data_IF_350770729231
#
_entry.id   IF_350770729231
#
_cell.length_a   1.000
_cell.length_b   1.000
_cell.length_c   1.000
_cell.angle_alpha   90.00
_cell.angle_beta   90.00
_cell.angle_gamma   90.00
#
_symmetry.space_group_name_H-M   'P 1'
#
loop_
_entity.id
_entity.type
_entity.pdbx_description
1 polymer ?
#
# COMPACT_ATOMS: atom_id res chain seq x y z
N UNK A 1 -13.24 17.98 -14.46
CA UNK A 1 -11.95 17.44 -13.06
C UNK A 1 -12.82 16.19 -12.86
N UNK A 2 -11.75 15.34 -13.80
CA UNK A 2 -11.90 14.11 -13.42
C UNK A 2 -11.01 13.35 -12.25
N UNK A 3 -12.16 12.55 -11.10
CA UNK A 3 -11.00 12.08 -10.21
C UNK A 3 -10.42 11.19 -10.45
N UNK A 4 -9.07 11.18 -10.75
CA UNK A 4 -7.75 10.31 -10.53
C UNK A 4 -7.46 11.14 -9.31
N UNK A 5 -8.15 10.19 -8.26
CA UNK A 5 -7.24 10.26 -6.65
C UNK A 5 -7.24 8.62 -6.83
N UNK A 6 -6.32 7.91 -7.48
CA UNK A 6 -6.27 6.62 -7.30
C UNK A 6 -4.80 6.81 -6.88
N UNK A 7 -4.81 6.17 -5.89
CA UNK A 7 -3.25 5.18 -5.34
C UNK A 7 -2.85 4.84 -6.48
N UNK A 8 -1.55 5.07 -6.81
CA UNK A 8 -0.79 4.60 -8.29
C UNK A 8 -0.16 3.10 -8.22
N UNK A 9 -0.29 3.31 -6.29
CA UNK A 9 0.22 1.41 -6.13
C UNK A 9 -0.35 1.25 -4.87
N UNK A 10 -0.54 -0.13 -4.97
CA UNK A 10 -1.35 -0.38 -3.72
C UNK A 10 -0.73 -1.63 -2.80
N UNK A 11 0.28 -1.77 -1.87
CA UNK A 11 0.64 -2.25 -1.03
C UNK A 11 -0.61 -2.95 -0.36
N UNK A 12 0.14 -4.62 -0.59
CA UNK A 12 -1.03 -5.59 0.05
C UNK A 12 -0.10 -6.58 0.84
N UNK A 13 -0.47 -6.62 2.00
CA UNK A 13 0.21 -7.46 3.22
C UNK A 13 -0.96 -8.92 3.50
N UNK A 14 -0.34 -9.85 4.13
CA UNK A 14 -0.87 -10.73 4.61
C UNK A 14 -1.43 -10.96 5.94
N UNK A 15 -1.03 -9.94 6.73
CA UNK A 15 -1.32 -9.96 8.47
C UNK A 15 -1.12 -8.13 8.57
N UNK A 16 -1.22 -8.29 9.85
CA UNK A 16 -0.65 -6.93 10.43
C UNK A 16 0.84 -6.75 11.38
N UNK A 17 0.92 -7.85 11.41
CA UNK A 17 2.37 -8.37 12.05
C UNK A 17 3.14 -7.55 10.57
N UNK A 18 3.10 -7.42 9.26
CA UNK A 18 3.50 -7.45 7.80
C UNK A 18 3.93 -5.91 7.80
N UNK A 19 2.29 -5.12 8.40
CA UNK A 19 2.44 -3.24 8.03
C UNK A 19 4.38 -3.17 8.32
N UNK A 20 4.65 -2.69 9.03
CA UNK A 20 6.01 -2.59 9.18
C UNK A 20 6.89 -2.71 7.63
N UNK A 21 6.99 -3.81 7.52
CA UNK A 21 7.57 -4.23 5.69
C UNK A 21 6.62 -3.54 4.96
N UNK A 22 5.44 -2.93 5.00
CA UNK A 22 4.81 -1.97 3.88
C UNK A 22 4.88 -0.46 4.27
N UNK A 23 5.29 -0.06 5.41
CA UNK A 23 5.43 1.25 5.71
C UNK A 23 6.88 1.17 5.04
N UNK A 24 8.12 0.50 4.91
CA UNK A 24 9.17 1.08 4.10
C UNK A 24 8.93 0.96 2.64
N UNK A 25 8.19 0.42 2.65
CA UNK A 25 7.96 0.17 0.79
C UNK A 25 7.18 1.72 0.65
N UNK A 26 5.86 1.67 1.44
CA UNK A 26 5.94 3.46 1.04
C UNK A 26 6.35 4.41 1.77
N UNK A 27 7.25 4.32 2.48
CA UNK A 27 8.12 5.45 2.57
C UNK A 27 9.04 5.57 1.21
N UNK A 28 9.20 4.51 0.48
CA UNK A 28 10.38 4.96 -0.70
C UNK A 28 9.61 4.95 -1.70
N UNK A 29 8.03 4.92 -2.02
CA UNK A 29 7.07 5.84 -2.44
C UNK A 29 6.83 6.97 -2.76
N UNK A 30 7.04 7.74 -1.47
CA UNK A 30 6.85 9.64 -1.08
C UNK A 30 8.14 9.53 -1.10
N UNK A 31 9.26 9.08 -1.14
CA UNK A 31 9.94 9.68 -1.39
C UNK A 31 10.14 10.01 -2.97
N UNK A 32 9.48 9.06 -3.64
CA UNK A 32 9.43 9.15 -5.10
C UNK A 32 8.19 10.12 -5.68
N UNK A 33 7.63 10.70 -4.53
CA UNK A 33 6.31 11.22 -5.12
C UNK A 33 5.14 10.32 -5.80
N UNK A 34 5.13 8.91 -5.16
CA UNK A 34 4.21 8.56 -5.87
C UNK A 34 3.02 8.04 -4.92
N UNK A 35 2.07 8.34 -5.04
CA UNK A 35 0.84 8.15 -4.21
C UNK A 35 0.44 6.70 -4.01
N UNK A 36 0.70 6.10 -2.75
CA UNK A 36 0.70 4.69 -2.72
C UNK A 36 -0.60 4.10 -1.47
N UNK A 37 -1.42 3.20 -0.92
CA UNK A 37 -2.31 2.79 -0.15
C UNK A 37 -1.63 1.44 0.24
N UNK A 38 -2.00 0.80 1.44
CA UNK A 38 -1.65 -0.16 2.19
C UNK A 38 -2.87 -0.90 2.37
N UNK A 39 -2.93 -1.88 2.10
CA UNK A 39 -4.04 -2.90 2.42
C UNK A 39 -4.04 -4.08 3.40
N UNK A 40 -4.95 -4.60 4.14
CA UNK A 40 -4.34 -6.03 4.86
C UNK A 40 -5.41 -6.99 3.72
N UNK A 41 -5.02 -8.14 3.34
CA UNK A 41 -5.95 -8.87 2.68
C UNK A 41 -5.13 -10.63 3.10
N UNK A 42 -5.05 -11.00 3.24
CA UNK A 42 -5.16 -12.73 3.42
C UNK A 42 -5.46 -13.34 2.48
N UNK A 43 -4.71 -14.47 1.76
CA UNK A 43 -5.08 -15.55 0.54
C UNK A 43 -5.53 -16.67 1.29
N UNK A 44 -5.32 -16.76 2.46
CA UNK A 44 -5.48 -18.08 3.23
C UNK A 44 -6.72 -18.05 3.95
N UNK A 45 -6.98 -16.54 4.37
CA UNK A 45 -8.57 -16.71 5.30
C UNK A 45 -9.47 -16.26 4.83
N UNK A 46 -9.74 -16.50 3.15
CA UNK A 46 -10.80 -16.10 2.76
C UNK A 46 -11.99 -16.81 2.72
#
# INVERSE_FOLDING_TARGET
MSADRASRVGIVVGSRSDIAAAEKAAAVLAELGVASETRVISAHRA
#
